data_IF_863470938250
#
_entry.id   IF_863470938250
#
_cell.length_a   1.000
_cell.length_b   1.000
_cell.length_c   1.000
_cell.angle_alpha   90.00
_cell.angle_beta   90.00
_cell.angle_gamma   90.00
#
_symmetry.space_group_name_H-M   'P 1'
#
loop_
_entity.id
_entity.type
_entity.pdbx_description
1 polymer ?
#
# COMPACT_ATOMS: atom_id res chain seq x y z
N UNK A 1 14.66 -9.99 14.50
CA UNK A 1 14.81 -8.52 14.32
C UNK A 1 13.09 -7.56 13.99
N UNK A 2 12.41 -6.51 14.18
CA UNK A 2 12.01 -5.69 14.49
C UNK A 2 12.06 -4.22 13.49
N UNK A 3 10.82 -4.20 12.00
CA UNK A 3 10.88 -3.41 11.18
C UNK A 3 10.11 -2.06 11.58
N UNK A 4 9.36 -2.04 12.80
CA UNK A 4 7.94 -0.97 13.29
C UNK A 4 7.66 -1.54 14.46
N UNK A 5 6.39 -0.43 14.55
CA UNK A 5 5.80 -0.41 16.28
C UNK A 5 4.54 -0.23 16.03
N UNK A 6 3.38 -0.68 17.24
CA UNK A 6 1.86 -0.22 17.23
C UNK A 6 2.74 0.38 18.16
N UNK A 7 1.61 1.92 17.23
CA UNK A 7 1.41 3.36 18.34
C UNK A 7 -0.37 3.42 18.86
N UNK A 8 -0.58 2.36 19.97
CA UNK A 8 -1.70 2.79 20.14
C UNK A 8 -2.80 2.92 20.63
N UNK A 9 -2.06 4.69 20.77
CA UNK A 9 -2.42 5.64 21.13
C UNK A 9 -3.28 6.83 19.85
N UNK A 10 -2.35 6.76 18.53
CA UNK A 10 -2.50 6.90 17.22
C UNK A 10 -3.47 6.14 16.56
N UNK A 11 -3.58 4.85 16.79
CA UNK A 11 -4.08 3.52 16.14
C UNK A 11 -3.26 3.69 14.92
N UNK A 12 -2.15 3.18 14.72
CA UNK A 12 -1.23 3.68 14.06
C UNK A 12 -0.15 2.31 13.78
N UNK A 13 0.68 1.46 13.46
CA UNK A 13 1.49 1.19 12.81
C UNK A 13 2.54 1.49 12.03
N UNK A 14 3.70 1.89 12.77
CA UNK A 14 4.81 2.82 12.58
C UNK A 14 5.84 1.81 12.08
N UNK A 15 6.08 2.16 10.41
CA UNK A 15 6.83 1.53 9.55
C UNK A 15 8.49 2.45 9.95
N UNK A 16 9.49 1.87 10.43
CA UNK A 16 10.65 2.58 10.86
C UNK A 16 11.56 2.55 9.45
N UNK A 17 11.49 2.21 8.51
CA UNK A 17 12.61 1.65 7.51
C UNK A 17 12.05 0.97 6.16
N UNK A 18 12.01 1.65 5.06
CA UNK A 18 11.82 1.52 3.63
C UNK A 18 11.83 -0.22 3.23
N UNK A 19 13.06 -0.98 4.00
CA UNK A 19 13.49 -1.91 3.86
C UNK A 19 12.86 -2.83 4.60
N UNK A 20 11.82 -3.08 4.61
CA UNK A 20 11.00 -4.07 4.85
C UNK A 20 10.81 -5.23 4.42
N UNK A 21 11.00 -6.84 4.77
CA UNK A 21 10.60 -7.99 4.76
C UNK A 21 10.00 -8.58 3.47
N UNK A 22 8.65 -7.28 3.16
CA UNK A 22 8.05 -7.39 1.72
C UNK A 22 7.36 -6.03 1.98
N UNK A 23 6.68 -5.61 0.57
CA UNK A 23 6.03 -4.51 0.53
C UNK A 23 4.48 -4.44 1.92
N UNK A 24 4.69 -3.58 2.48
CA UNK A 24 3.83 -3.45 3.33
C UNK A 24 2.22 -2.47 3.11
N UNK A 25 1.45 -2.96 3.44
CA UNK A 25 0.47 -1.90 2.37
C UNK A 25 -0.79 -1.54 3.74
N UNK A 26 -1.57 -0.45 3.43
CA UNK A 26 -2.43 -0.15 3.79
C UNK A 26 -3.78 0.16 2.65
N UNK A 27 -5.20 0.47 3.37
CA UNK A 27 -6.36 0.27 2.30
C UNK A 27 -6.73 1.73 3.04
N UNK A 28 -7.15 2.50 1.57
CA UNK A 28 -7.47 3.56 1.70
C UNK A 28 -8.78 3.63 1.33
N UNK A 29 -9.89 4.05 1.86
CA UNK A 29 -11.29 4.64 1.34
C UNK A 29 -12.43 3.40 2.03
N UNK A 30 -13.30 4.17 2.20
CA UNK A 30 -14.64 3.36 3.23
C UNK A 30 -15.98 3.34 2.55
N UNK A 31 -15.81 4.28 1.44
CA UNK A 31 -17.03 3.76 0.58
C UNK A 31 -17.11 2.95 -1.00
N UNK A 32 -16.60 3.96 -1.97
CA UNK A 32 -16.87 3.59 -3.58
C UNK A 32 -15.34 3.61 -3.76
N UNK A 33 -14.67 4.47 -3.39
CA UNK A 33 -13.03 4.77 -4.13
C UNK A 33 -12.43 4.43 -2.88
N UNK A 34 -11.34 3.40 -3.50
CA UNK A 34 -9.94 2.53 -2.65
C UNK A 34 -8.98 3.04 -3.47
N UNK A 35 -7.82 3.24 -2.84
CA UNK A 35 -6.23 2.89 -3.02
C UNK A 35 -6.06 1.77 -2.23
N UNK A 36 -4.85 1.23 -2.80
CA UNK A 36 -3.57 0.20 -2.23
C UNK A 36 -2.33 1.20 -1.96
N UNK A 37 -2.00 1.54 -1.00
CA UNK A 37 -0.51 2.07 -0.73
C UNK A 37 0.18 1.65 0.33
N UNK A 38 1.63 1.00 -0.56
CA UNK A 38 2.46 0.20 0.90
C UNK A 38 3.26 1.74 1.63
N UNK A 39 4.33 0.50 2.03
CA UNK A 39 5.35 1.91 3.16
C UNK A 39 6.34 2.57 1.80
N UNK A 40 6.02 1.95 0.97
CA UNK A 40 6.66 3.25 -0.30
C UNK A 40 6.84 3.67 -1.46
N UNK A 41 5.05 4.16 -1.45
CA UNK A 41 4.00 4.86 -1.81
C UNK A 41 3.73 3.63 -2.85
N UNK A 42 3.98 2.84 -3.47
CA UNK A 42 3.81 1.77 -4.43
C UNK A 42 2.14 1.47 -4.33
N UNK A 43 1.65 0.85 -5.68
CA UNK A 43 0.20 0.55 -5.36
C UNK A 43 -0.76 1.10 -6.38
N UNK A 44 -2.11 1.15 -5.91
CA UNK A 44 -2.99 1.83 -7.18
C UNK A 44 -4.00 1.74 -6.73
N UNK A 45 -5.09 2.77 -7.42
CA UNK A 45 -6.38 3.18 -6.89
C UNK A 45 -7.24 2.77 -7.81
N UNK A 46 -8.48 2.31 -7.64
CA UNK A 46 -10.07 2.29 -8.18
C UNK A 46 -11.62 2.66 -7.76
N UNK A 47 -12.50 2.65 -8.29
CA UNK A 47 -13.86 3.20 -7.63
C UNK A 47 -14.41 1.68 -8.19
N UNK A 48 -15.41 1.28 -6.99
CA UNK A 48 -15.82 0.58 -6.60
C UNK A 48 -15.29 -1.04 -7.03
N UNK A 49 -14.95 -1.48 -8.91
CA UNK A 49 -14.42 -2.64 -9.59
C UNK A 49 -12.55 -2.44 -9.45
N UNK A 50 -11.88 -3.31 -9.09
CA UNK A 50 -10.78 -3.25 -9.28
C UNK A 50 -10.45 -3.49 -10.37
N UNK A 51 -10.86 -4.76 -11.38
CA UNK A 51 -10.71 -5.05 -12.41
C UNK A 51 -11.02 -4.36 -13.54
N UNK A 52 -12.66 -3.62 -13.63
CA UNK A 52 -13.02 -3.26 -14.53
C UNK A 52 -13.44 -1.41 -14.25
N UNK A 53 -12.84 -0.75 -13.59
CA UNK A 53 -13.18 0.85 -12.93
C UNK A 53 -11.60 0.96 -11.90
N UNK A 54 -10.44 0.18 -12.89
CA UNK A 54 -8.89 0.55 -12.15
C UNK A 54 -8.76 2.10 -12.96
N UNK A 55 -7.65 2.82 -11.73
CA UNK A 55 -7.62 4.29 -12.24
C UNK A 55 -5.89 4.03 -13.08
N UNK A 56 -5.19 3.45 -11.91
CA UNK A 56 -3.89 3.59 -12.19
C UNK A 56 -3.50 2.16 -12.16
N UNK A 57 -2.40 2.08 -13.00
CA UNK A 57 -1.46 0.74 -13.42
C UNK A 57 -0.87 0.01 -11.95
N UNK A 58 -0.43 -1.01 -11.62
CA UNK A 58 0.62 -1.54 -10.98
C UNK A 58 0.87 -3.06 -11.47
N UNK A 59 2.04 -3.42 -11.35
CA UNK A 59 2.32 -4.52 -12.08
C UNK A 59 2.75 -5.16 -10.34
N UNK A 60 2.04 -6.54 -10.32
CA UNK A 60 2.44 -7.72 -9.47
C UNK A 60 3.63 -8.44 -10.58
N UNK A 61 4.13 -9.15 -8.89
CA UNK A 61 5.61 -9.77 -9.11
C UNK A 61 6.56 -8.98 -10.11
N UNK A 62 6.95 -7.63 -10.41
CA UNK A 62 7.73 -6.49 -10.68
C UNK A 62 9.04 -6.73 -10.16
N UNK A 63 10.47 -6.27 -10.84
CA UNK A 63 11.45 -6.57 -10.26
C UNK A 63 12.11 -5.17 -10.07
N UNK A 64 12.46 -4.33 -9.34
CA UNK A 64 12.26 -5.03 -8.00
C UNK A 64 10.75 -5.17 -7.99
N UNK A 65 10.09 -5.12 -6.75
CA UNK A 65 9.20 -5.35 -6.16
C UNK A 65 8.57 -3.97 -5.95
N UNK A 66 6.84 -3.44 -6.45
CA UNK A 66 6.67 -2.20 -5.43
C UNK A 66 7.08 -1.14 -6.54
N UNK A 67 8.00 -1.34 -7.61
CA UNK A 67 8.21 -0.66 -8.42
C UNK A 67 7.25 0.62 -9.11
N UNK A 68 6.19 1.19 -8.57
CA UNK A 68 5.01 1.59 -9.05
C UNK A 68 3.90 2.12 -8.13
N UNK A 69 3.85 3.54 -8.17
CA UNK A 69 3.35 4.24 -7.22
C UNK A 69 2.78 5.77 -7.66
N UNK A 70 2.87 6.34 -6.81
CA UNK A 70 2.29 7.53 -6.69
C UNK A 70 4.08 8.73 -6.36
#
# INVERSE_FOLDING_TARGET
>A
MKFGTFDDTRKEYVINTPKTPYPWINYLGNEQFFGLISNTAGGYTFYRDARLRRLTRYRYNNIPLDTGGR
#
